data_IF_170145427356
#
_entry.id   IF_170145427356
#
_cell.length_a   1.000
_cell.length_b   1.000
_cell.length_c   1.000
_cell.angle_alpha   90.00
_cell.angle_beta   90.00
_cell.angle_gamma   90.00
#
_symmetry.space_group_name_H-M   'P 1'
#
loop_
_entity.id
_entity.type
_entity.pdbx_description
1 polymer ?
#
# COMPACT_ATOMS: atom_id res chain seq x y z
N UNK A 1 -28.79 -17.86 2.86
CA UNK A 1 -27.72 -18.06 2.36
C UNK A 1 -26.29 -16.89 3.76
N UNK A 2 -25.66 -17.63 3.68
CA UNK A 2 -24.71 -16.84 4.43
C UNK A 2 -23.91 -15.70 3.69
N UNK A 3 -23.65 -14.74 4.45
CA UNK A 3 -23.23 -13.75 3.32
C UNK A 3 -22.17 -13.21 3.88
N UNK A 4 -21.24 -12.92 3.22
CA UNK A 4 -19.78 -12.23 3.32
C UNK A 4 -19.50 -10.98 3.45
N UNK A 5 -20.78 -9.94 3.48
CA UNK A 5 -20.87 -8.50 3.82
C UNK A 5 -20.31 -8.01 5.08
N UNK A 6 -19.55 -7.62 5.05
CA UNK A 6 -18.90 -6.94 6.48
C UNK A 6 -19.03 -5.37 6.62
N UNK A 7 -19.25 -4.54 7.83
CA UNK A 7 -18.95 -3.12 7.92
C UNK A 7 -17.22 -3.03 8.12
N UNK A 8 -16.48 -2.40 7.25
CA UNK A 8 -15.54 -1.41 7.69
C UNK A 8 -15.21 -0.13 7.47
N UNK A 9 -14.52 0.89 8.79
CA UNK A 9 -14.29 1.89 8.60
C UNK A 9 -15.31 2.64 8.30
N UNK A 10 -16.83 2.42 8.72
CA UNK A 10 -18.31 3.03 7.81
C UNK A 10 -18.84 2.88 6.64
N UNK A 11 -18.04 1.96 5.82
CA UNK A 11 -18.21 0.96 4.56
C UNK A 11 -18.97 0.20 4.81
N UNK A 12 -20.20 -0.19 4.19
CA UNK A 12 -20.75 -2.23 3.60
C UNK A 12 -20.05 -2.53 2.48
N UNK A 13 -19.32 -3.45 2.96
CA UNK A 13 -18.64 -4.01 1.83
C UNK A 13 -19.14 -5.58 1.46
N UNK A 14 -19.34 -6.05 0.61
CA UNK A 14 -19.77 -7.16 -0.17
C UNK A 14 -18.70 -8.09 0.35
N UNK A 15 -17.62 -7.78 0.91
CA UNK A 15 -16.45 -9.16 0.99
C UNK A 15 -15.34 -8.44 2.23
N UNK A 16 -15.47 -9.41 3.33
CA UNK A 16 -13.75 -8.61 4.00
C UNK A 16 -12.73 -8.95 3.29
N UNK A 17 -12.75 -9.35 2.39
CA UNK A 17 -11.49 -9.89 1.48
C UNK A 17 -10.91 -8.44 0.56
N UNK A 18 -9.32 -8.02 0.61
CA UNK A 18 -9.00 -6.85 -0.06
C UNK A 18 -7.70 -7.31 -1.09
N UNK A 19 -7.65 -6.86 -1.74
CA UNK A 19 -6.50 -6.94 -2.63
C UNK A 19 -4.90 -6.43 -1.74
N UNK A 20 -3.94 -6.56 -1.42
CA UNK A 20 -3.16 -5.72 -0.92
C UNK A 20 -2.34 -4.74 -1.48
N UNK A 21 -1.44 -3.95 -1.52
CA UNK A 21 -0.91 -2.98 -2.31
C UNK A 21 0.36 -3.83 -2.37
N UNK A 22 0.67 -4.38 -4.04
CA UNK A 22 1.07 -5.38 -4.65
C UNK A 22 1.48 -5.72 -6.55
N UNK A 23 1.94 -6.23 -6.74
CA UNK A 23 1.54 -6.56 -8.08
C UNK A 23 0.00 -6.28 -8.95
N UNK A 24 -0.96 -6.79 -7.78
CA UNK A 24 -2.12 -7.32 -8.41
C UNK A 24 -2.53 -5.45 -8.44
N UNK A 25 -1.98 -4.48 -7.94
CA UNK A 25 -3.23 -3.41 -7.49
C UNK A 25 -2.32 -2.25 -7.89
N UNK A 26 -1.24 -2.37 -8.95
CA UNK A 26 -0.73 -1.35 -9.60
C UNK A 26 -0.98 -0.57 -11.26
N UNK A 27 -2.29 -1.08 -11.67
CA UNK A 27 -2.49 -0.60 -12.76
C UNK A 27 -4.14 -0.28 -12.47
N UNK A 28 -4.74 0.72 -13.19
CA UNK A 28 -6.54 0.68 -13.31
C UNK A 28 -6.97 -0.22 -13.55
N UNK A 29 -6.55 -1.65 -14.63
CA UNK A 29 -7.16 -2.03 -15.49
C UNK A 29 -7.11 -3.32 -14.65
N UNK A 30 -6.35 -3.43 -13.23
CA UNK A 30 -6.59 -4.71 -12.03
C UNK A 30 -7.80 -4.58 -11.31
N UNK A 31 -8.45 -3.05 -11.33
CA UNK A 31 -9.23 -3.00 -10.04
C UNK A 31 -10.53 -3.04 -10.46
N UNK A 32 -11.21 -3.07 -11.54
CA UNK A 32 -12.67 -4.05 -12.02
C UNK A 32 -12.23 -5.71 -12.01
N UNK A 33 -11.11 -5.83 -12.30
CA UNK A 33 -11.16 -7.13 -12.09
C UNK A 33 -10.95 -8.40 -10.63
N UNK A 34 -10.55 -7.03 -9.81
CA UNK A 34 -10.35 -7.69 -8.07
C UNK A 34 -11.94 -7.60 -7.88
N UNK A 35 -12.75 -6.55 -8.18
CA UNK A 35 -14.10 -6.42 -8.12
C UNK A 35 -14.93 -7.59 -8.78
N UNK A 36 -14.69 -7.70 -9.77
CA UNK A 36 -15.13 -9.18 -10.52
C UNK A 36 -15.31 -10.19 -9.79
N UNK A 37 -13.98 -10.63 -9.03
CA UNK A 37 -13.70 -11.72 -8.08
C UNK A 37 -13.90 -11.41 -6.88
N UNK A 38 -14.46 -10.42 -6.59
CA UNK A 38 -15.56 -10.32 -5.21
C UNK A 38 -14.91 -9.94 -4.07
N UNK A 39 -13.45 -8.96 -4.75
CA UNK A 39 -13.27 -8.01 -3.45
C UNK A 39 -14.08 -7.31 -2.91
N UNK A 40 -13.96 -7.02 -1.62
CA UNK A 40 -14.64 -5.54 -1.18
C UNK A 40 -13.61 -4.33 -0.94
N UNK A 41 -12.69 -4.29 -1.21
CA UNK A 41 -12.16 -3.43 -1.87
C UNK A 41 -10.51 -3.70 -1.84
N UNK A 42 -9.46 -2.72 -2.48
CA UNK A 42 -8.74 -2.83 -3.07
C UNK A 42 -7.20 -1.19 -2.05
N UNK A 43 -5.97 -1.77 -2.27
CA UNK A 43 -5.33 -1.13 -1.59
C UNK A 43 -4.40 -0.69 -2.73
N UNK A 44 -4.31 0.33 -3.32
CA UNK A 44 -3.26 0.56 -4.35
C UNK A 44 -1.63 0.38 -3.78
N UNK A 45 -0.88 0.31 -5.18
CA UNK A 45 0.63 -0.07 -4.81
C UNK A 45 0.59 1.61 -4.34
N UNK A 46 1.69 1.13 -3.28
CA UNK A 46 2.42 2.35 -2.30
C UNK A 46 3.08 3.20 -3.28
N UNK A 47 2.81 4.60 -3.43
CA UNK A 47 2.86 5.75 -3.99
C UNK A 47 4.79 6.39 -3.14
N UNK A 48 5.45 6.93 -3.28
CA UNK A 48 6.80 8.00 -2.64
C UNK A 48 6.61 9.11 -3.40
N UNK A 49 7.06 10.38 -2.55
CA UNK A 49 7.79 10.89 -3.54
C UNK A 49 8.56 11.04 -4.23
N UNK A 50 8.42 12.51 -5.30
CA UNK A 50 9.22 12.20 -6.31
C UNK A 50 10.86 12.52 -6.04
N UNK A 51 11.32 12.92 -5.18
CA UNK A 51 12.62 12.59 -4.76
C UNK A 51 12.98 10.96 -4.30
N UNK A 52 12.28 10.44 -4.49
CA UNK A 52 12.99 9.27 -4.71
C UNK A 52 12.14 8.13 -5.56
N UNK A 53 12.83 8.67 -6.88
CA UNK A 53 13.06 8.00 -8.01
C UNK A 53 13.59 6.72 -8.21
N UNK A 54 14.25 6.57 -7.58
CA UNK A 54 14.95 4.83 -7.32
C UNK A 54 14.22 4.14 -6.98
N UNK A 55 12.96 4.22 -6.40
CA UNK A 55 12.15 3.20 -5.86
C UNK A 55 10.97 3.17 -6.49
N UNK A 56 11.17 3.60 -7.99
CA UNK A 56 10.10 3.80 -8.95
C UNK A 56 10.88 2.88 -10.22
N UNK A 57 11.96 2.24 -9.92
CA UNK A 57 12.46 1.52 -10.85
C UNK A 57 12.41 0.26 -10.85
N UNK A 58 11.48 -0.66 -11.81
CA UNK A 58 10.93 -2.36 -11.87
C UNK A 58 11.80 -3.05 -13.20
N UNK A 59 13.62 -3.26 -12.75
CA UNK A 59 14.04 -4.46 -13.71
C UNK A 59 13.26 -5.58 -14.14
N UNK A 60 13.77 -5.68 -15.42
CA UNK A 60 13.49 -7.00 -16.39
C UNK A 60 14.27 -8.27 -15.82
N UNK A 61 13.76 -9.45 -15.72
CA UNK A 61 12.09 -9.65 -15.65
C UNK A 61 12.56 -9.15 -13.85
N UNK A 62 11.29 -9.12 -13.02
CA UNK A 62 11.15 -8.39 -12.17
C UNK A 62 10.40 -9.52 -11.21
N UNK A 63 10.75 -10.92 -12.00
CA UNK A 63 10.03 -12.27 -11.00
C UNK A 63 10.67 -13.41 -11.36
N UNK A 64 11.99 -13.80 -10.69
CA UNK A 64 12.20 -15.04 -11.19
C UNK A 64 12.15 -16.74 -10.06
N UNK A 65 11.65 -17.89 -10.48
CA UNK A 65 11.98 -18.78 -9.78
C UNK A 65 13.51 -19.01 -10.03
N UNK A 66 14.16 -19.41 -8.60
CA UNK A 66 15.42 -19.38 -8.58
C UNK A 66 15.48 -21.22 -7.61
N UNK A 67 16.04 -21.90 -8.36
CA UNK A 67 16.28 -23.28 -7.48
C UNK A 67 17.44 -23.00 -6.72
N UNK A 68 17.64 -24.54 -6.21
CA UNK A 68 18.45 -23.92 -4.71
C UNK A 68 19.79 -23.74 -5.34
N UNK A 69 20.48 -24.30 -6.52
CA UNK A 69 21.77 -23.55 -7.23
C UNK A 69 21.63 -22.67 -7.88
N UNK A 70 20.71 -21.69 -7.73
CA UNK A 70 20.29 -20.06 -7.84
C UNK A 70 20.73 -20.11 -9.73
N UNK A 71 19.96 -21.48 -10.07
CA UNK A 71 20.08 -21.34 -11.56
C UNK A 71 17.99 -21.13 -11.97
N UNK A 72 17.65 -20.78 -13.11
CA UNK A 72 16.08 -20.66 -13.35
C UNK A 72 15.77 -22.10 -12.78
N UNK A 73 14.03 -21.32 -12.78
CA UNK A 73 13.72 -22.82 -12.20
C UNK A 73 12.84 -23.45 -13.07
N UNK A 74 12.84 -24.87 -12.57
CA UNK A 74 12.22 -25.90 -13.62
C UNK A 74 12.47 -27.16 -13.75
N UNK A 75 13.38 -27.50 -12.69
CA UNK A 75 13.98 -29.18 -12.28
C UNK A 75 14.36 -28.80 -10.81
N UNK A 76 14.38 -28.21 -10.53
CA UNK A 76 14.22 -28.42 -8.96
C UNK A 76 13.40 -28.91 -8.22
N UNK A 77 13.70 -29.16 -7.25
CA UNK A 77 12.30 -29.83 -6.27
C UNK A 77 12.05 -28.70 -5.10
N UNK A 78 13.22 -27.84 -5.37
CA UNK A 78 13.01 -26.63 -4.51
C UNK A 78 13.74 -25.36 -5.14
N UNK A 79 12.81 -24.29 -5.23
CA UNK A 79 13.01 -23.10 -5.71
C UNK A 79 12.56 -21.96 -4.85
N UNK A 80 13.27 -20.19 -4.86
CA UNK A 80 12.90 -19.13 -4.84
C UNK A 80 12.25 -18.60 -5.23
N UNK A 81 11.41 -18.24 -5.04
CA UNK A 81 10.63 -16.37 -5.36
C UNK A 81 11.49 -15.15 -5.28
N UNK A 82 12.37 -15.07 -6.53
CA UNK A 82 12.84 -13.70 -6.46
C UNK A 82 11.72 -12.63 -6.50
N UNK A 83 11.94 -11.60 -6.22
CA UNK A 83 10.80 -10.32 -6.71
C UNK A 83 11.52 -9.65 -6.50
N UNK A 84 11.33 -8.40 -7.29
CA UNK A 84 12.11 -6.73 -7.65
C UNK A 84 11.02 -5.96 -7.66
N UNK A 85 10.45 -5.72 -6.89
CA UNK A 85 8.63 -4.57 -6.97
C UNK A 85 9.58 -4.05 -5.64
N UNK A 86 9.31 -2.73 -6.47
CA UNK A 86 9.52 -1.54 -5.49
C UNK A 86 8.17 -0.38 -5.51
N UNK A 87 8.08 0.79 -5.55
CA UNK A 87 6.62 1.41 -4.92
C UNK A 87 6.25 1.85 -6.57
N UNK A 88 5.24 2.13 -6.91
CA UNK A 88 4.28 2.72 -8.05
C UNK A 88 5.44 3.10 -8.76
N UNK A 89 4.84 3.06 -10.03
CA UNK A 89 6.25 3.15 -10.87
C UNK A 89 6.15 4.62 -11.49
N UNK A 90 5.10 5.53 -11.87
CA UNK A 90 4.16 6.68 -12.14
C UNK A 90 5.17 8.06 -11.10
N UNK A 91 4.89 9.03 -11.56
CA UNK A 91 5.20 9.85 -10.38
C UNK A 91 3.70 10.30 -9.43
N UNK A 92 4.14 11.45 -8.34
CA UNK A 92 2.86 11.53 -7.47
C UNK A 92 1.68 11.66 -8.42
N UNK A 93 1.67 12.82 -9.21
CA UNK A 93 0.50 13.15 -10.46
C UNK A 93 0.11 12.39 -10.63
N UNK A 94 0.88 11.44 -11.64
CA UNK A 94 0.31 9.74 -12.34
C UNK A 94 -0.49 8.97 -11.19
N UNK A 95 0.11 9.21 -9.85
CA UNK A 95 -0.61 8.24 -8.69
C UNK A 95 -2.19 9.11 -8.33
N UNK A 96 -2.20 10.19 -8.22
CA UNK A 96 -3.06 10.70 -7.93
C UNK A 96 -4.68 10.69 -8.69
N UNK A 97 -4.15 10.62 -10.36
CA UNK A 97 -5.22 10.55 -11.55
C UNK A 97 -5.25 8.51 -11.27
N UNK A 98 -4.17 8.13 -11.21
CA UNK A 98 -4.82 6.79 -11.00
C UNK A 98 -6.10 6.24 -9.97
N UNK A 99 -5.67 7.05 -8.78
CA UNK A 99 -6.32 6.94 -7.74
C UNK A 99 -7.87 7.51 -8.16
N UNK A 100 -8.44 8.46 -8.67
CA UNK A 100 -9.54 9.14 -9.44
C UNK A 100 -9.96 8.10 -10.31
N UNK A 101 -8.92 7.77 -11.34
CA UNK A 101 -9.91 6.78 -12.35
C UNK A 101 -10.15 5.38 -11.44
N UNK A 102 -9.73 4.56 -10.45
CA UNK A 102 -9.68 3.88 -10.05
C UNK A 102 -11.24 3.63 -9.06
N UNK A 103 -11.57 4.90 -8.76
CA UNK A 103 -12.77 5.12 -7.93
C UNK A 103 -13.85 5.55 -9.39
N UNK A 104 -13.61 6.04 -10.63
CA UNK A 104 -14.86 6.26 -11.14
C UNK A 104 -15.07 4.94 -11.68
N UNK A 105 -14.23 3.82 -12.41
CA UNK A 105 -14.19 2.42 -12.62
C UNK A 105 -14.61 1.02 -11.80
N UNK A 106 -14.92 1.39 -10.32
CA UNK A 106 -14.82 0.51 -9.73
C UNK A 106 -16.00 1.04 -8.87
N UNK A 107 -16.79 -0.20 -7.66
CA UNK A 107 -17.68 0.32 -6.73
C UNK A 107 -17.25 -0.24 -5.38
N UNK A 108 -15.87 -0.85 -5.46
CA UNK A 108 -15.69 -1.39 -4.16
C UNK A 108 -14.28 -0.32 -3.19
N UNK A 109 -14.28 -0.49 -2.29
CA UNK A 109 -13.43 0.37 -1.55
C UNK A 109 -11.74 0.45 -2.00
N UNK A 110 -11.68 2.01 -1.90
CA UNK A 110 -10.38 2.22 -2.75
C UNK A 110 -9.55 3.00 -1.87
N UNK A 111 -8.51 2.27 -1.39
CA UNK A 111 -7.42 2.84 -0.06
C UNK A 111 -6.09 3.25 -0.89
N UNK A 112 -5.79 4.44 -1.13
CA UNK A 112 -4.10 5.34 -1.31
C UNK A 112 -3.20 4.40 -0.61
N UNK A 113 -2.10 4.02 -0.98
CA UNK A 113 -1.11 3.71 -0.19
C UNK A 113 -0.12 4.93 -0.38
N UNK A 114 0.88 5.03 0.68
CA UNK A 114 1.74 5.73 0.65
C UNK A 114 3.18 5.83 1.58
N UNK A 115 4.06 5.69 0.81
CA UNK A 115 4.85 6.28 2.08
C UNK A 115 6.21 7.23 1.77
N UNK A 116 6.42 7.56 2.50
CA UNK A 116 7.71 9.22 2.75
C UNK A 116 8.66 8.93 3.90
N UNK A 117 10.11 9.73 3.85
CA UNK A 117 10.54 9.79 5.47
C UNK A 117 10.48 11.10 6.13
N UNK A 118 9.79 11.91 5.47
CA UNK A 118 9.59 13.64 5.74
C UNK A 118 7.96 13.63 5.87
N UNK A 119 8.17 14.26 7.68
CA UNK A 119 6.21 14.72 7.82
C UNK A 119 5.56 15.09 6.64
N UNK A 120 6.06 16.39 5.60
CA UNK A 120 5.41 17.21 5.33
C UNK A 120 5.25 16.41 4.08
N UNK A 121 6.10 15.36 3.31
CA UNK A 121 5.52 14.32 2.32
C UNK A 121 4.92 13.59 2.44
N UNK A 122 4.75 13.17 3.80
CA UNK A 122 3.41 12.34 4.37
C UNK A 122 1.90 13.00 4.28
N UNK A 123 2.25 14.24 5.05
CA UNK A 123 0.71 14.84 4.66
C UNK A 123 0.48 15.20 3.56
N UNK A 124 1.34 15.61 2.44
CA UNK A 124 1.32 15.92 1.08
C UNK A 124 0.78 14.86 -0.03
N UNK A 125 1.11 13.60 0.74
CA UNK A 125 0.66 12.32 -0.67
C UNK A 125 -0.68 12.16 0.16
N UNK A 126 -1.29 12.26 1.21
CA UNK A 126 -2.37 11.81 2.27
C UNK A 126 -3.08 12.88 1.50
N UNK A 127 -3.49 14.19 1.53
CA UNK A 127 -4.00 14.85 0.94
C UNK A 127 -4.49 14.76 -0.65
N UNK A 128 -3.40 14.71 -1.58
CA UNK A 128 -3.01 14.43 -2.77
C UNK A 128 -4.20 13.09 -2.80
N UNK A 129 -4.06 12.36 -2.43
CA UNK A 129 -4.71 10.63 -2.23
C UNK A 129 -6.41 10.74 -1.78
N UNK A 130 -6.63 11.66 -0.82
CA UNK A 130 -7.85 12.46 -0.40
C UNK A 130 -8.87 12.87 -1.38
N UNK A 131 -8.34 14.08 -1.43
CA UNK A 131 -8.63 15.04 -2.97
C UNK A 131 -8.89 14.39 -3.90
N UNK A 132 -8.20 12.88 -4.05
CA UNK A 132 -8.40 12.25 -5.68
C UNK A 132 -9.63 10.93 -5.03
N UNK A 133 -9.81 11.66 -3.92
CA UNK A 133 -11.57 10.48 -3.61
C UNK A 133 -11.20 9.19 -3.09
N UNK A 134 -9.87 9.05 -2.04
CA UNK A 134 -9.57 7.66 -1.87
C UNK A 134 -10.92 7.42 -0.91
N UNK A 135 -11.08 6.00 -0.36
CA UNK A 135 -11.91 5.91 0.78
C UNK A 135 -11.71 5.87 1.83
N UNK A 136 -10.30 5.44 2.01
CA UNK A 136 -9.25 5.62 2.78
C UNK A 136 -7.46 5.67 2.74
N UNK A 137 -6.43 5.61 3.20
CA UNK A 137 -5.19 6.04 3.17
C UNK A 137 -4.88 5.07 3.86
N UNK A 138 -3.94 4.16 3.62
CA UNK A 138 -2.32 3.45 4.23
C UNK A 138 -1.39 3.95 4.03
N UNK A 139 -0.74 4.13 5.67
CA UNK A 139 0.92 4.33 5.64
C UNK A 139 1.46 3.47 5.54
N UNK A 140 2.58 2.94 4.58
CA UNK A 140 2.99 1.99 4.13
C UNK A 140 4.30 2.09 5.16
N UNK A 141 4.50 1.96 6.62
CA UNK A 141 5.68 2.18 7.66
C UNK A 141 6.09 0.86 7.45
N UNK A 142 5.74 -0.19 6.93
CA UNK A 142 6.38 -1.22 6.85
C UNK A 142 7.85 -1.32 6.09
N UNK A 143 7.82 -0.51 5.07
CA UNK A 143 8.66 -0.59 4.19
C UNK A 143 10.10 -0.81 4.47
N UNK A 144 10.62 -2.18 4.09
CA UNK A 144 11.96 -2.44 4.26
C UNK A 144 13.59 -1.76 3.64
N UNK A 145 12.76 -0.48 2.93
CA UNK A 145 13.89 0.10 1.75
C UNK A 145 14.57 1.09 3.04
N UNK A 146 14.69 1.74 3.41
CA UNK A 146 15.31 2.48 4.29
C UNK A 146 16.12 1.97 5.32
N UNK A 147 17.76 1.51 5.50
CA UNK A 147 18.30 0.60 5.81
C UNK A 147 18.64 2.02 7.27
N UNK A 148 18.41 1.19 8.55
CA UNK A 148 18.99 2.66 9.55
C UNK A 148 17.82 3.36 10.46
N UNK A 149 16.33 2.21 10.03
CA UNK A 149 14.77 2.83 10.72
C UNK A 149 15.42 3.06 12.61
N UNK A 150 16.25 3.19 13.32
CA UNK A 150 16.50 2.99 14.77
C UNK A 150 15.90 4.53 15.26
N UNK A 151 15.78 5.46 14.35
CA UNK A 151 14.92 6.79 14.87
C UNK A 151 13.35 6.66 14.43
N UNK A 152 13.08 5.49 14.16
CA UNK A 152 11.87 5.01 13.69
C UNK A 152 10.61 5.90 14.88
N UNK A 153 11.13 5.11 15.93
CA UNK A 153 9.68 5.50 16.83
C UNK A 153 9.36 7.22 16.73
N UNK A 154 10.20 8.66 16.61
CA UNK A 154 9.59 9.63 16.93
C UNK A 154 9.25 10.11 15.69
N UNK A 155 9.56 10.04 14.31
CA UNK A 155 9.05 10.45 12.97
C UNK A 155 7.76 9.60 12.87
N UNK A 156 7.47 8.33 13.19
CA UNK A 156 6.23 6.94 13.04
C UNK A 156 5.25 7.81 13.81
N UNK A 157 5.10 8.49 14.81
CA UNK A 157 4.27 8.97 15.90
C UNK A 157 3.72 10.12 15.36
N UNK A 158 4.68 11.19 15.06
CA UNK A 158 5.17 12.27 14.22
C UNK A 158 4.42 12.14 13.01
N UNK A 159 4.69 11.64 11.99
CA UNK A 159 3.96 11.31 10.63
C UNK A 159 2.25 10.63 10.69
N UNK A 160 1.85 9.48 11.49
CA UNK A 160 0.69 9.42 12.28
C UNK A 160 -0.14 10.68 12.23
N UNK A 161 0.42 11.19 13.15
CA UNK A 161 -0.55 12.67 13.96
C UNK A 161 -0.76 13.06 12.97
N UNK A 162 0.06 14.00 12.47
CA UNK A 162 0.40 14.77 10.94
C UNK A 162 -1.05 14.62 10.11
N UNK A 163 -0.13 13.21 9.51
CA UNK A 163 -1.52 12.83 8.73
C UNK A 163 -2.64 12.89 9.52
N UNK A 164 -3.22 11.83 10.14
CA UNK A 164 -4.67 12.11 11.09
C UNK A 164 -5.13 13.80 11.04
N UNK A 165 -4.26 14.85 11.55
CA UNK A 165 -4.90 15.70 12.06
C UNK A 165 -4.77 16.43 10.75
N UNK A 166 -4.77 16.24 9.29
CA UNK A 166 -4.80 16.72 7.89
C UNK A 166 -5.92 16.13 7.29
N UNK A 167 -6.15 15.19 7.34
CA UNK A 167 -6.84 14.11 6.08
C UNK A 167 -8.65 13.93 7.20
N UNK A 168 -9.58 13.86 6.51
CA UNK A 168 -10.60 13.12 6.84
C UNK A 168 -11.53 12.09 6.80
N UNK A 169 -10.68 11.32 5.91
CA UNK A 169 -11.14 9.65 5.28
C UNK A 169 -10.16 9.30 6.60
N UNK A 170 -10.58 7.59 6.52
CA UNK A 170 -9.55 7.01 7.80
C UNK A 170 -8.21 6.81 7.27
N UNK A 171 -7.54 6.55 8.66
CA UNK A 171 -6.00 5.94 7.81
C UNK A 171 -5.42 5.38 8.68
N UNK A 172 -5.46 4.34 7.96
CA UNK A 172 -4.66 2.86 8.05
C UNK A 172 -3.12 2.82 8.13
N UNK A 173 -2.29 2.18 9.25
CA UNK A 173 -1.28 2.02 9.01
C UNK A 173 -0.81 0.50 9.14
N UNK A 174 0.28 0.75 7.63
CA UNK A 174 0.59 -1.51 7.61
C UNK A 174 2.05 -1.01 8.64
N UNK A 175 2.04 -2.29 9.34
CA UNK A 175 2.90 -2.58 9.82
C UNK A 175 3.72 -3.32 10.12
N UNK A 176 5.04 -3.52 10.13
CA UNK A 176 5.87 -4.75 9.43
C UNK A 176 5.96 -5.80 10.94
N UNK A 177 6.70 -6.64 10.57
CA UNK A 177 6.90 -7.53 11.28
C UNK A 177 8.20 -7.32 12.42
N UNK A 178 8.08 -7.13 13.28
CA UNK A 178 9.33 -6.77 14.29
C UNK A 178 8.98 -6.76 16.03
N UNK A 179 10.03 -6.79 16.93
CA UNK A 179 10.15 -6.81 18.00
C UNK A 179 9.01 -5.62 18.29
N UNK A 180 8.80 -4.52 18.18
CA UNK A 180 7.99 -3.22 18.67
C UNK A 180 6.76 -2.86 18.11
N UNK A 181 6.10 -4.31 17.08
CA UNK A 181 4.92 -3.66 16.19
C UNK A 181 3.95 -3.60 17.24
N UNK A 182 3.68 -4.74 18.77
CA UNK A 182 3.03 -4.26 19.77
C UNK A 182 3.08 -2.58 20.39
N UNK A 183 4.03 -2.26 20.54
CA UNK A 183 3.72 -0.99 20.98
C UNK A 183 3.33 0.12 19.69
N UNK A 184 4.19 -0.10 18.17
CA UNK A 184 3.47 0.90 17.25
C UNK A 184 1.51 0.49 17.09
N UNK A 185 1.31 -1.02 17.26
CA UNK A 185 0.00 -0.92 17.39
C UNK A 185 -0.84 -0.42 18.40
N UNK A 186 -0.13 -0.23 19.76
CA UNK A 186 -1.21 0.57 20.80
C UNK A 186 -1.15 1.70 20.49
N UNK A 187 0.58 2.52 19.88
CA UNK A 187 0.29 4.15 19.97
C UNK A 187 -0.41 4.48 18.74
N UNK A 188 -0.41 3.70 17.71
CA UNK A 188 -1.65 3.76 16.77
C UNK A 188 -3.56 4.12 17.37
N UNK A 189 -3.50 3.03 18.12
CA UNK A 189 -4.63 2.71 18.74
C UNK A 189 -4.96 4.00 19.25
N UNK A 190 -4.15 5.12 19.55
CA UNK A 190 -4.48 6.27 20.86
C UNK A 190 -4.36 7.52 20.19
N UNK A 191 -3.60 7.32 18.73
CA UNK A 191 -3.69 8.60 17.74
C UNK A 191 -5.38 8.55 16.99
#
# INVERSE_FOLDING_TARGET
>A
MPTLEVEFLGYRLKSPIFVASGPASHDVKQIPIAEQMGAGGVVLKTVVPDKFNYMRYWPRPRYKLIDWDKKMGGKSRYFTLYSYEQAYSGTVKDYFDFVEISKKTSNIMIIGSAFADEVDDWVYLAKGIEEAGADAIELDISSPHKPGTLQFEKHFVEAVKSVVGNVKIPVLVKLGPGPDVLYQAKVCKEL
#
